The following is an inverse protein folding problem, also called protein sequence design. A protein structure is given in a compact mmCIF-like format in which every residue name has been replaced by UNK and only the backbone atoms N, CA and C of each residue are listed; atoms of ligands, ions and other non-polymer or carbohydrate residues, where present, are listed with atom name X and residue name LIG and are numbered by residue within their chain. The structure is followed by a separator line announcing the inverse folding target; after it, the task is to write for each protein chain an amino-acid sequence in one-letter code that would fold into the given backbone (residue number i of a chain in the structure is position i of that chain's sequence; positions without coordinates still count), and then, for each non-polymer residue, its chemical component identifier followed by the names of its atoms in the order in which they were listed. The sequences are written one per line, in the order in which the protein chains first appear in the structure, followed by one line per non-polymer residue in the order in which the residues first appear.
data_IF_694628095781
#
_entry.id   IF_694628095781
#
_cell.length_a   1.000
_cell.length_b   1.000
_cell.length_c   1.000
_cell.angle_alpha   90.00
_cell.angle_beta   90.00
_cell.angle_gamma   90.00
#
_symmetry.space_group_name_H-M   'P 1'
#
loop_
_entity.id
_entity.type
_entity.pdbx_description
1 polymer ?
#
# COMPACT_ATOMS: atom_id res chain seq x y z
N UNK A 1 1.55 -22.92 -16.24
CA UNK A 1 0.65 -22.92 -15.19
C UNK A 1 1.81 -23.63 -13.74
N UNK A 2 2.99 -22.60 -13.96
CA UNK A 2 3.84 -23.49 -12.62
C UNK A 2 3.33 -23.16 -11.41
N UNK A 3 2.96 -24.10 -10.33
CA UNK A 3 2.29 -23.88 -9.08
C UNK A 3 3.46 -22.55 -8.42
N UNK A 4 2.51 -21.80 -7.85
CA UNK A 4 3.82 -20.83 -6.46
C UNK A 4 4.63 -21.41 -5.58
N UNK A 5 4.04 -22.89 -5.21
CA UNK A 5 5.13 -23.79 -4.66
C UNK A 5 6.49 -23.96 -5.14
N UNK A 6 7.00 -23.98 -5.92
CA UNK A 6 7.62 -24.21 -6.55
C UNK A 6 8.97 -23.25 -6.74
N UNK A 7 8.49 -22.10 -7.36
CA UNK A 7 9.51 -20.38 -6.74
C UNK A 7 9.55 -19.96 -5.48
N UNK A 8 9.07 -20.92 -4.27
CA UNK A 8 9.41 -20.33 -2.97
C UNK A 8 10.69 -21.35 -2.63
N UNK A 9 10.84 -22.47 -3.12
CA UNK A 9 11.62 -23.59 -2.74
C UNK A 9 13.19 -23.07 -3.03
N UNK A 10 13.02 -22.30 -4.16
CA UNK A 10 14.93 -22.08 -5.27
C UNK A 10 15.56 -20.80 -5.20
N UNK A 11 14.45 -20.41 -3.94
CA UNK A 11 15.02 -18.47 -3.57
C UNK A 11 15.44 -18.91 -2.32
N UNK A 12 16.98 -18.73 -2.41
CA UNK A 12 17.80 -18.44 -1.28
C UNK A 12 17.47 -17.17 -0.66
N UNK A 13 16.10 -17.06 -0.61
CA UNK A 13 15.62 -15.96 0.02
C UNK A 13 15.34 -16.38 1.54
N UNK A 14 15.83 -15.41 2.37
CA UNK A 14 15.92 -15.05 3.65
C UNK A 14 16.28 -16.57 4.63
N UNK A 15 17.31 -16.66 4.83
CA UNK A 15 18.23 -17.96 6.04
C UNK A 15 17.97 -16.82 6.68
N UNK A 16 16.69 -16.96 7.40
CA UNK A 16 16.38 -16.17 9.22
C UNK A 16 17.00 -17.12 9.78
N UNK A 17 18.08 -16.30 10.46
CA UNK A 17 18.94 -17.02 11.17
C UNK A 17 18.47 -16.45 12.44
N UNK A 18 18.33 -18.02 12.91
CA UNK A 18 17.27 -18.36 13.94
C UNK A 18 17.85 -17.45 15.64
N UNK A 19 19.49 -17.85 15.15
CA UNK A 19 19.91 -17.05 16.83
C UNK A 19 19.65 -15.99 16.70
N UNK A 20 19.96 -14.99 15.83
CA UNK A 20 19.56 -13.70 15.03
C UNK A 20 18.70 -12.65 15.86
N UNK A 21 17.26 -14.19 15.76
CA UNK A 21 15.95 -13.88 15.57
C UNK A 21 15.76 -14.00 17.22
N UNK A 22 16.44 -15.03 17.84
CA UNK A 22 15.89 -15.28 19.61
C UNK A 22 16.92 -13.96 20.28
N UNK A 23 18.13 -13.52 19.47
CA UNK A 23 18.71 -12.43 20.32
C UNK A 23 17.92 -11.41 20.63
N UNK A 24 17.25 -10.79 19.22
CA UNK A 24 16.56 -9.39 19.23
C UNK A 24 15.08 -10.00 19.82
N UNK A 25 14.74 -11.17 19.56
CA UNK A 25 13.37 -11.51 20.62
C UNK A 25 13.50 -11.01 22.40
N UNK A 26 14.65 -11.87 22.67
CA UNK A 26 15.21 -11.81 24.18
C UNK A 26 15.57 -10.34 24.20
N UNK A 27 16.36 -9.22 23.56
CA UNK A 27 16.32 -7.99 24.13
C UNK A 27 15.40 -7.00 23.43
N UNK A 28 14.49 -7.33 22.93
CA UNK A 28 12.61 -6.21 22.94
C UNK A 28 12.14 -6.78 24.25
N UNK A 29 12.02 -7.81 24.48
CA UNK A 29 11.26 -8.44 25.60
C UNK A 29 12.05 -8.16 26.70
N UNK A 30 12.94 -7.93 27.21
CA UNK A 30 14.43 -7.61 28.69
C UNK A 30 15.35 -6.38 28.41
N UNK A 31 15.15 -5.54 27.93
CA UNK A 31 15.73 -4.60 27.82
C UNK A 31 14.77 -3.05 27.98
N UNK A 32 15.20 -2.30 28.52
CA UNK A 32 14.53 -0.89 28.68
C UNK A 32 14.35 -0.16 27.45
N UNK A 33 13.41 0.62 27.81
CA UNK A 33 13.18 1.36 26.10
C UNK A 33 14.39 2.34 25.45
N UNK A 34 15.09 2.60 26.50
CA UNK A 34 16.72 3.31 26.47
C UNK A 34 17.50 2.73 25.76
N UNK A 35 17.41 1.28 26.40
CA UNK A 35 18.69 0.57 25.59
C UNK A 35 18.20 0.06 24.28
N UNK A 36 17.19 -0.17 24.61
CA UNK A 36 16.45 -0.32 22.83
C UNK A 36 16.63 0.39 21.84
N UNK A 37 16.56 2.04 22.23
CA UNK A 37 16.68 3.17 21.01
C UNK A 37 18.17 3.49 20.99
N UNK A 38 19.06 3.30 22.09
CA UNK A 38 20.53 3.60 21.71
C UNK A 38 21.16 2.80 20.59
N UNK A 39 20.13 0.92 21.04
CA UNK A 39 20.93 -0.05 19.96
C UNK A 39 20.23 0.10 18.67
N UNK A 40 19.37 0.88 18.29
CA UNK A 40 18.67 0.73 17.01
C UNK A 40 19.13 2.02 16.53
N UNK A 41 19.91 3.22 17.36
CA UNK A 41 20.22 4.25 17.16
C UNK A 41 21.59 3.86 16.15
N UNK A 42 22.47 3.27 17.20
CA UNK A 42 23.83 2.67 16.93
C UNK A 42 23.94 1.95 15.43
N UNK A 43 22.82 0.82 15.46
CA UNK A 43 22.72 0.06 14.26
C UNK A 43 22.60 0.92 12.86
N UNK A 44 21.67 2.31 13.18
CA UNK A 44 21.14 3.12 11.86
C UNK A 44 22.36 3.62 11.34
N UNK A 45 23.33 4.33 12.47
CA UNK A 45 24.37 5.11 12.06
C UNK A 45 25.28 4.42 11.61
N UNK A 46 25.53 3.33 12.02
CA UNK A 46 27.01 2.62 11.55
C UNK A 46 26.96 2.16 9.73
N UNK A 47 25.74 2.30 9.41
CA UNK A 47 25.34 1.99 8.03
C UNK A 47 25.08 3.43 7.42
N UNK A 48 24.48 4.30 7.81
CA UNK A 48 23.94 5.49 7.42
C UNK A 48 24.41 6.69 7.72
N UNK A 49 25.21 6.52 8.72
CA UNK A 49 25.92 8.02 9.76
C UNK A 49 24.70 8.83 10.21
N UNK A 50 25.15 9.77 10.00
CA UNK A 50 24.04 11.02 10.51
C UNK A 50 22.95 11.39 9.49
N UNK A 51 23.09 11.16 8.25
CA UNK A 51 22.20 11.43 7.20
C UNK A 51 20.61 10.70 7.49
N UNK A 52 20.06 11.43 7.08
CA UNK A 52 18.18 11.25 6.84
C UNK A 52 18.11 11.62 6.12
N UNK A 53 17.48 10.62 4.82
CA UNK A 53 16.60 11.14 3.55
C UNK A 53 15.09 11.35 3.68
N UNK A 54 14.55 12.19 3.36
CA UNK A 54 13.45 12.52 3.00
C UNK A 54 12.40 12.50 1.43
N UNK A 55 11.47 12.07 1.54
CA UNK A 55 10.37 12.65 0.53
C UNK A 55 9.84 13.42 0.34
N UNK A 56 9.46 14.70 0.22
CA UNK A 56 8.37 15.56 -0.28
C UNK A 56 6.98 14.47 -0.94
N UNK A 57 5.93 14.53 -0.47
CA UNK A 57 5.10 14.10 -0.92
C UNK A 57 3.56 14.48 -1.09
N UNK A 58 2.75 14.39 -2.29
CA UNK A 58 1.58 14.95 -2.17
C UNK A 58 0.51 13.89 -1.96
N UNK A 59 -0.08 13.75 -0.80
CA UNK A 59 -1.03 12.81 -0.73
C UNK A 59 -2.27 13.17 -1.89
N UNK A 60 -2.51 11.49 -2.46
CA UNK A 60 -4.34 11.58 -3.42
C UNK A 60 -4.75 11.00 -3.34
N UNK A 61 -6.15 11.18 -2.11
CA UNK A 61 -6.86 9.68 -2.16
C UNK A 61 -8.09 9.56 -3.33
N UNK A 62 -7.10 9.10 -4.31
CA UNK A 62 -7.71 8.64 -5.27
C UNK A 62 -9.22 8.37 -5.12
N UNK A 63 -9.89 7.18 -4.10
CA UNK A 63 -11.14 6.75 -3.92
C UNK A 63 -11.20 6.77 -2.07
N UNK A 64 -12.39 7.17 -1.62
CA UNK A 64 -12.52 6.66 -0.25
C UNK A 64 -13.30 5.56 0.12
N UNK A 65 -13.98 5.28 -0.69
CA UNK A 65 -14.73 4.16 -0.89
C UNK A 65 -13.59 2.78 -1.14
N UNK A 66 -14.37 1.75 -0.39
CA UNK A 66 -13.35 0.73 -0.02
C UNK A 66 -14.53 -0.49 0.62
N UNK A 67 -14.22 -1.61 0.08
CA UNK A 67 -14.51 -2.71 0.23
C UNK A 67 -14.65 -3.46 1.38
N UNK A 68 -13.56 -3.44 2.56
CA UNK A 68 -13.21 -3.41 3.31
C UNK A 68 -13.99 -2.48 4.26
N UNK A 69 -14.34 -3.01 5.38
CA UNK A 69 -14.41 -2.01 6.64
C UNK A 69 -13.61 -2.16 8.02
N UNK A 70 -12.52 -2.29 8.74
CA UNK A 70 -11.50 -2.30 9.38
C UNK A 70 -12.22 -1.31 10.55
N UNK A 71 -12.10 -2.11 11.78
CA UNK A 71 -13.16 -0.76 12.52
C UNK A 71 -12.39 0.38 12.80
N UNK A 72 -11.38 0.69 12.67
CA UNK A 72 -10.15 1.65 13.20
C UNK A 72 -10.17 2.84 11.96
N UNK A 73 -10.62 2.11 10.56
CA UNK A 73 -10.53 3.05 9.36
C UNK A 73 -11.06 4.34 9.50
N UNK A 74 -10.50 5.52 9.79
CA UNK A 74 -11.55 6.73 9.63
C UNK A 74 -11.68 7.40 8.35
N UNK A 75 -10.93 6.65 7.41
CA UNK A 75 -10.66 7.19 6.11
C UNK A 75 -11.88 6.99 5.30
N UNK A 76 -12.50 5.35 5.25
CA UNK A 76 -12.97 4.78 4.47
C UNK A 76 -14.93 5.45 4.81
N UNK A 77 -15.23 5.84 3.66
CA UNK A 77 -17.36 6.21 2.85
C UNK A 77 -17.62 5.32 2.85
N UNK A 78 -19.00 5.20 3.31
CA UNK A 78 -19.32 4.39 2.61
C UNK A 78 -20.02 4.85 1.24
N UNK A 79 -20.69 3.98 0.36
CA UNK A 79 -21.00 5.08 -1.08
C UNK A 79 -22.35 5.91 -1.24
N UNK A 80 -23.25 5.49 0.13
CA UNK A 80 -24.38 6.51 0.07
C UNK A 80 -23.84 7.96 0.88
N UNK A 81 -22.45 7.59 1.25
CA UNK A 81 -22.38 8.77 2.15
C UNK A 81 -22.00 9.83 0.97
N UNK A 82 -22.56 11.18 1.87
CA UNK A 82 -22.23 12.48 0.24
C UNK A 82 -21.06 13.08 -0.10
N UNK A 83 -19.55 12.72 0.75
CA UNK A 83 -18.50 12.52 1.00
C UNK A 83 -17.83 11.42 0.25
N UNK A 84 -18.56 10.48 -0.54
CA UNK A 84 -18.04 9.09 -1.02
C UNK A 84 -17.45 9.77 -2.53
N UNK A 85 -16.71 9.34 -2.85
CA UNK A 85 -15.67 9.86 -4.42
C UNK A 85 -15.07 8.93 -4.82
N UNK A 86 -15.11 8.78 -6.22
CA UNK A 86 -13.49 8.80 -6.79
C UNK A 86 -13.41 10.01 -7.47
N UNK A 87 -12.15 10.72 -7.41
CA UNK A 87 -11.63 11.60 -7.60
C UNK A 87 -11.85 11.60 -9.27
N UNK A 88 -12.02 12.63 -10.00
CA UNK A 88 -11.40 12.81 -11.39
C UNK A 88 -10.37 12.95 -12.01
N UNK A 89 -9.94 12.99 -13.10
CA UNK A 89 -8.44 12.92 -13.81
C UNK A 89 -8.17 14.37 -13.38
N UNK A 90 -8.90 15.44 -13.21
CA UNK A 90 -9.01 16.75 -12.97
C UNK A 90 -8.13 16.94 -12.30
N UNK A 91 -9.20 16.55 -11.01
CA UNK A 91 -8.88 16.57 -9.51
C UNK A 91 -7.81 16.34 -9.16
N UNK A 92 -7.54 14.97 -9.79
CA UNK A 92 -6.23 14.42 -9.63
C UNK A 92 -4.78 15.48 -9.77
N UNK A 93 -5.08 15.96 -11.15
CA UNK A 93 -3.88 16.64 -12.02
C UNK A 93 -3.97 17.84 -11.10
N UNK A 94 -5.28 18.69 -10.81
CA UNK A 94 -5.07 19.93 -10.04
C UNK A 94 -4.32 19.64 -8.86
N UNK A 95 -4.25 18.01 -7.86
CA UNK A 95 -3.42 18.10 -6.81
C UNK A 95 -2.62 17.82 -7.14
N UNK A 96 -2.03 17.54 -8.23
CA UNK A 96 -0.38 17.08 -8.31
C UNK A 96 0.04 18.11 -8.64
N UNK A 97 -0.21 19.30 -9.72
CA UNK A 97 0.14 20.67 -9.67
C UNK A 97 0.67 21.23 -8.45
N UNK A 98 -0.70 21.21 -7.49
CA UNK A 98 -0.46 22.14 -6.08
C UNK A 98 0.53 21.47 -5.17
N UNK A 99 1.20 20.21 -5.38
CA UNK A 99 2.09 19.14 -5.05
C UNK A 99 3.50 19.94 -5.62
N UNK A 100 3.04 19.50 -6.88
CA UNK A 100 4.52 20.53 -7.55
C UNK A 100 5.09 21.78 -7.20
N UNK A 101 4.04 22.44 -7.27
CA UNK A 101 4.46 24.40 -6.76
C UNK A 101 5.06 24.22 -5.62
N UNK A 102 4.52 22.95 -4.28
CA UNK A 102 5.07 22.92 -2.88
C UNK A 102 6.51 22.13 -2.96
N UNK A 103 7.08 22.14 -4.15
CA UNK A 103 8.05 21.30 -4.33
C UNK A 103 8.34 19.67 -3.79
N UNK A 104 6.76 19.26 -4.22
CA UNK A 104 6.71 17.50 -4.13
C UNK A 104 8.00 17.20 -5.18
N UNK A 105 8.24 15.96 -4.96
CA UNK A 105 8.94 15.66 -5.94
C UNK A 105 8.25 13.43 -5.95
N UNK A 106 7.12 13.62 -5.16
CA UNK A 106 6.23 12.43 -5.30
C UNK A 106 4.56 12.57 -5.22
N UNK A 107 4.09 11.57 -5.83
CA UNK A 107 2.35 12.20 -5.64
C UNK A 107 2.11 10.75 -4.91
N UNK A 108 1.71 10.51 -4.08
CA UNK A 108 0.83 9.50 -3.13
C UNK A 108 -0.19 8.85 -3.16
N UNK A 109 -0.50 7.92 -4.12
CA UNK A 109 -2.18 7.82 -4.47
C UNK A 109 -2.45 6.38 -3.03
N UNK A 110 -2.95 6.80 -2.58
CA UNK A 110 -3.78 6.34 -1.68
C UNK A 110 -4.95 6.17 -1.58
N UNK A 111 -5.78 4.90 -1.72
CA UNK A 111 -7.16 4.38 -2.10
C UNK A 111 -7.73 3.38 -1.07
N UNK A 112 -9.19 3.58 -1.22
CA UNK A 112 -9.90 2.04 -0.76
C UNK A 112 -9.76 1.14 -1.48
N UNK A 113 -9.68 -0.23 -0.59
CA UNK A 113 -9.42 -1.32 -1.57
C UNK A 113 -10.70 -1.92 -2.07
N UNK A 114 -10.33 -2.08 -3.76
CA UNK A 114 -11.50 -2.81 -4.96
C UNK A 114 -12.89 -2.37 -4.14
N UNK A 115 -13.47 -1.26 -4.26
CA UNK A 115 -14.85 -0.45 -4.31
C UNK A 115 -15.68 -1.38 -5.16
N UNK A 116 -15.68 -1.02 -6.32
CA UNK A 116 -16.36 -1.58 -7.10
C UNK A 116 -16.83 -3.63 -7.26
N UNK A 117 -15.83 -4.23 -6.83
CA UNK A 117 -16.19 -5.60 -5.92
C UNK A 117 -17.34 -5.88 -5.20
N UNK A 118 -17.64 -4.92 -4.27
CA UNK A 118 -18.67 -4.99 -3.32
C UNK A 118 -19.81 -4.21 -3.25
N UNK A 119 -19.76 -2.98 -4.06
CA UNK A 119 -20.99 -2.10 -4.25
C UNK A 119 -21.03 -1.43 -6.08
N UNK A 120 -22.43 -1.25 -6.07
CA UNK A 120 -22.46 -0.77 -7.46
C UNK A 120 -22.64 0.37 -7.86
N UNK A 121 -22.29 1.40 -6.38
CA UNK A 121 -22.22 2.70 -6.79
C UNK A 121 -20.79 2.94 -7.38
N UNK A 122 -19.61 2.83 -6.71
CA UNK A 122 -18.29 2.68 -7.24
C UNK A 122 -18.55 1.97 -8.57
N UNK A 123 -18.99 0.58 -9.14
CA UNK A 123 -18.63 0.58 -10.34
C UNK A 123 -19.45 1.19 -11.20
N UNK A 124 -20.53 1.64 -11.51
CA UNK A 124 -21.13 2.42 -11.95
C UNK A 124 -20.03 3.97 -12.49
N UNK A 125 -19.86 4.49 -11.12
CA UNK A 125 -18.91 5.76 -11.52
C UNK A 125 -17.80 5.59 -12.00
N UNK A 126 -16.98 3.67 -12.29
CA UNK A 126 -16.14 3.55 -13.17
C UNK A 126 -16.34 3.64 -14.33
N UNK A 127 -17.59 2.39 -14.52
CA UNK A 127 -17.89 2.57 -15.89
C UNK A 127 -18.36 3.90 -16.37
N UNK A 128 -18.70 5.25 -15.96
CA UNK A 128 -18.55 6.20 -16.35
C UNK A 128 -18.11 6.70 -16.81
N UNK A 129 -16.28 6.40 -16.30
CA UNK A 129 -14.99 7.05 -16.48
C UNK A 129 -14.34 6.02 -17.55
N UNK A 130 -15.23 5.04 -18.32
CA UNK A 130 -14.65 4.45 -18.76
C UNK A 130 -13.73 2.90 -18.34
N UNK A 131 -13.80 2.82 -17.32
CA UNK A 131 -13.52 1.69 -16.74
C UNK A 131 -13.81 0.52 -15.76
N UNK A 132 -13.38 -0.57 -15.86
CA UNK A 132 -14.27 -1.76 -15.09
C UNK A 132 -13.71 -1.69 -13.83
N UNK A 133 -12.10 -1.97 -13.16
CA UNK A 133 -11.75 -1.78 -12.37
C UNK A 133 -11.38 -0.53 -11.93
N UNK A 134 -11.02 -0.13 -10.65
CA UNK A 134 -10.35 0.45 -9.93
C UNK A 134 -8.62 0.66 -10.56
N UNK A 135 -8.43 -0.30 -10.59
CA UNK A 135 -6.50 -0.69 -10.35
C UNK A 135 -6.43 -0.33 -12.26
N UNK A 136 -7.08 -0.60 -13.09
CA UNK A 136 -7.10 0.32 -14.54
C UNK A 136 -6.95 1.89 -14.16
N UNK A 137 -7.89 2.50 -13.67
CA UNK A 137 -8.13 3.90 -13.69
C UNK A 137 -6.64 4.18 -12.95
N UNK A 138 -6.47 3.84 -11.73
CA UNK A 138 -5.36 4.33 -11.04
C UNK A 138 -4.31 4.25 -12.04
N UNK A 139 -4.10 3.27 -12.79
CA UNK A 139 -2.77 3.41 -13.50
C UNK A 139 -2.94 4.23 -14.96
N UNK A 140 -3.89 4.62 -15.18
CA UNK A 140 -4.17 5.76 -16.17
C UNK A 140 -3.94 7.41 -15.48
N UNK A 141 -4.18 7.39 -14.24
CA UNK A 141 -3.67 8.14 -13.22
C UNK A 141 -2.22 8.32 -13.01
N UNK A 142 -1.60 7.45 -12.92
CA UNK A 142 -0.43 7.33 -12.73
C UNK A 142 0.91 7.89 -13.99
N UNK A 143 -0.24 7.37 -14.99
CA UNK A 143 0.31 7.89 -16.68
C UNK A 143 0.48 9.80 -16.90
N UNK A 144 -0.74 9.78 -16.46
CA UNK A 144 -1.71 11.29 -16.32
C UNK A 144 -0.40 12.10 -15.39
N UNK A 145 -0.29 11.54 -14.55
CA UNK A 145 0.63 12.38 -13.51
C UNK A 145 2.29 12.30 -13.96
N UNK A 146 2.41 11.89 -14.83
CA UNK A 146 3.89 11.41 -15.09
C UNK A 146 3.96 12.46 -16.58
N UNK A 147 2.90 12.58 -17.51
CA UNK A 147 2.58 13.28 -19.01
C UNK A 147 2.44 14.49 -18.27
N UNK A 148 2.39 14.92 -17.29
CA UNK A 148 1.71 16.13 -17.03
C UNK A 148 2.20 16.95 -16.23
N UNK A 149 3.34 16.36 -14.71
CA UNK A 149 3.97 16.89 -13.71
C UNK A 149 5.41 16.66 -13.94
N UNK A 150 6.61 16.68 -12.85
CA UNK A 150 7.66 16.46 -12.46
C UNK A 150 7.06 15.65 -11.60
N UNK A 151 6.38 15.21 -11.20
CA UNK A 151 5.84 14.14 -9.80
C UNK A 151 6.32 12.96 -10.16
N UNK A 152 6.58 11.57 -9.57
CA UNK A 152 6.48 10.18 -9.40
C UNK A 152 6.19 9.95 -8.98
N UNK A 153 4.92 9.50 -9.51
CA UNK A 153 3.43 8.21 -8.45
C UNK A 153 4.23 7.17 -7.73
N UNK A 154 4.12 7.60 -6.46
CA UNK A 154 3.81 6.10 -5.50
C UNK A 154 2.34 5.58 -5.27
N UNK A 155 2.62 4.52 -5.15
CA UNK A 155 1.24 3.51 -5.40
C UNK A 155 0.82 2.64 -4.39
N UNK A 156 -0.08 3.01 -3.29
CA UNK A 156 -0.64 2.43 -2.11
C UNK A 156 -2.31 1.95 -2.33
N UNK A 157 -2.27 0.75 -3.01
CA UNK A 157 -3.33 0.40 -3.64
C UNK A 157 -3.69 -0.71 -3.21
N UNK A 158 -3.10 -1.02 -1.85
CA UNK A 158 -3.72 -2.63 -0.85
C UNK A 158 -3.55 -3.89 -1.97
N UNK A 159 -4.30 -5.29 -1.56
CA UNK A 159 -3.90 -6.55 -2.13
C UNK A 159 -3.82 -6.18 -3.60
N UNK A 160 -2.85 -6.91 -4.26
CA UNK A 160 -2.67 -6.97 -5.75
C UNK A 160 -2.27 -8.46 -6.77
N UNK A 161 -3.05 -8.43 -8.11
CA UNK A 161 -2.63 -9.28 -8.32
C UNK A 161 -1.31 -9.58 -9.18
N UNK A 162 -0.53 -10.50 -9.65
CA UNK A 162 -0.23 -10.52 -10.64
C UNK A 162 0.33 -9.60 -11.65
N UNK A 163 -0.95 -9.20 -12.35
CA UNK A 163 -0.94 -8.74 -13.79
C UNK A 163 -1.34 -7.11 -13.32
N UNK A 164 -2.10 -7.36 -11.85
CA UNK A 164 -2.16 -5.70 -11.78
C UNK A 164 -0.83 -4.77 -10.87
N UNK A 165 -0.26 -5.91 -10.41
CA UNK A 165 1.60 -5.25 -10.67
C UNK A 165 2.21 -5.02 -11.61
N UNK A 166 2.07 -5.89 -12.22
CA UNK A 166 3.04 -5.51 -14.10
C UNK A 166 2.44 -4.25 -14.31
N UNK A 167 1.59 -4.23 -14.47
CA UNK A 167 0.73 -2.64 -15.47
C UNK A 167 1.13 -1.86 -14.71
N UNK A 168 1.10 -1.58 -12.96
CA UNK A 168 1.19 -0.39 -11.73
C UNK A 168 2.69 -0.51 -12.42
N UNK A 169 4.12 -1.35 -12.49
CA UNK A 169 5.37 -1.26 -12.20
C UNK A 169 5.79 -0.45 -13.62
N UNK A 170 5.04 -0.16 -14.46
CA UNK A 170 5.51 0.13 -15.87
C UNK A 170 5.55 1.73 -15.56
N UNK A 171 4.41 2.25 -14.85
CA UNK A 171 3.78 3.91 -14.45
C UNK A 171 3.94 4.18 -13.21
N UNK A 172 4.51 3.67 -12.12
CA UNK A 172 5.19 4.27 -10.69
C UNK A 172 6.64 4.27 -10.51
N UNK A 173 6.67 4.65 -9.83
CA UNK A 173 8.17 4.66 -9.08
C UNK A 173 8.31 3.66 -7.83
N UNK A 174 7.35 3.62 -7.64
CA UNK A 174 7.65 2.61 -6.12
C UNK A 174 6.15 2.42 -5.73
N UNK A 175 5.54 1.68 -5.34
CA UNK A 175 4.87 0.63 -4.84
C UNK A 175 4.49 0.22 -3.66
N UNK A 176 3.70 0.37 -2.66
CA UNK A 176 3.77 0.15 -1.29
C UNK A 176 2.34 -0.33 -1.20
N UNK A 177 2.48 -1.36 0.09
CA UNK A 177 1.47 -1.81 0.74
C UNK A 177 1.43 -2.85 2.53
N UNK A 178 1.00 -1.90 3.00
CA UNK A 178 0.67 -2.37 4.65
C UNK A 178 0.83 -4.17 4.71
N UNK A 179 1.21 -4.69 5.50
CA UNK A 179 1.19 -6.19 5.97
C UNK A 179 0.09 -6.24 6.52
N UNK A 180 0.05 -5.01 8.01
CA UNK A 180 -0.73 -4.89 8.99
C UNK A 180 -0.44 -6.08 10.01
N UNK A 181 -0.52 -7.08 9.88
CA UNK A 181 -0.17 -8.51 10.37
C UNK A 181 -0.17 -9.45 9.56
N UNK A 182 0.60 -10.62 10.24
CA UNK A 182 0.61 -12.51 9.90
C UNK A 182 -0.38 -13.05 10.34
N UNK A 183 -1.05 -12.69 11.76
CA UNK A 183 -1.82 -13.24 12.69
C UNK A 183 -3.41 -13.28 12.41
N UNK A 184 -3.39 -14.72 12.13
CA UNK A 184 -5.60 -14.59 11.60
C UNK A 184 -6.22 -13.73 12.56
N UNK A 185 -5.68 -14.13 13.96
CA UNK A 185 -6.40 -13.26 15.21
C UNK A 185 -7.14 -12.17 15.04
N UNK A 186 -6.62 -11.23 14.52
CA UNK A 186 -7.06 -9.95 13.92
C UNK A 186 -8.41 -10.16 12.78
N UNK A 187 -8.95 -10.79 12.60
CA UNK A 187 -9.58 -11.26 11.25
C UNK A 187 -11.17 -12.17 11.82
N UNK A 188 -11.02 -12.20 13.37
CA UNK A 188 -11.99 -13.03 13.56
C UNK A 188 -12.97 -12.26 14.23
N UNK A 189 -13.79 -12.75 14.60
CA UNK A 189 -15.27 -11.99 15.01
C UNK A 189 -14.64 -11.15 16.10
N UNK A 190 -15.21 -10.03 16.51
CA UNK A 190 -14.82 -8.55 17.08
C UNK A 190 -13.55 -8.27 16.60
N UNK A 191 -12.61 -8.76 15.98
CA UNK A 191 -11.24 -8.10 15.79
C UNK A 191 -11.31 -6.85 14.70
N UNK A 192 -10.11 -6.23 14.46
CA UNK A 192 -10.49 -5.28 13.87
C UNK A 192 -10.62 -5.48 11.65
N UNK A 193 -10.22 -6.47 11.98
CA UNK A 193 -10.43 -6.70 10.29
C UNK A 193 -11.23 -7.83 10.10
N UNK A 194 -12.25 -7.84 11.05
CA UNK A 194 -13.73 -9.14 10.81
C UNK A 194 -14.56 -8.29 9.54
N UNK A 195 -14.52 -9.68 8.80
CA UNK A 195 -15.03 -9.33 7.65
C UNK A 195 -14.49 -8.55 6.39
N UNK A 196 -12.96 -8.18 6.66
CA UNK A 196 -12.33 -7.82 5.75
C UNK A 196 -11.67 -8.55 4.47
N UNK A 197 -11.82 -8.85 3.01
CA UNK A 197 -11.03 -10.02 2.53
C UNK A 197 -9.95 -9.29 2.34
N UNK A 198 -9.51 -8.42 2.08
CA UNK A 198 -8.31 -7.66 1.65
C UNK A 198 -7.39 -7.43 2.75
N UNK A 199 -7.54 -8.07 4.36
CA UNK A 199 -7.30 -7.89 5.60
C UNK A 199 -6.51 -9.60 5.58
N UNK A 200 -6.76 -9.96 4.98
CA UNK A 200 -6.38 -11.73 5.63
C UNK A 200 -5.15 -11.69 5.30
N UNK A 201 -4.02 -11.88 6.22
CA UNK A 201 -2.66 -12.09 5.97
C UNK A 201 -2.14 -12.33 4.82
N UNK A 202 -2.67 -14.21 4.68
CA UNK A 202 -2.08 -14.92 3.20
C UNK A 202 -2.40 -13.53 1.71
N UNK A 203 -3.55 -13.05 1.73
CA UNK A 203 -3.65 -12.12 0.71
C UNK A 203 -2.82 -11.43 0.40
N UNK A 204 -2.31 -10.65 1.43
CA UNK A 204 -1.03 -9.68 1.73
C UNK A 204 0.10 -9.79 1.60
N UNK A 205 0.57 -11.39 1.99
CA UNK A 205 1.97 -11.98 2.05
C UNK A 205 1.80 -12.09 0.16
N UNK A 206 0.90 -12.73 -0.04
CA UNK A 206 0.63 -13.23 -1.52
C UNK A 206 1.20 -12.43 -2.92
N UNK A 207 0.65 -10.71 -2.65
CA UNK A 207 0.83 -9.38 -2.76
C UNK A 207 2.19 -9.16 -2.55
N UNK A 208 2.84 -9.24 -1.75
CA UNK A 208 4.22 -9.27 -1.35
C UNK A 208 5.16 -9.80 -1.87
N UNK A 209 4.63 -11.41 -2.19
CA UNK A 209 5.39 -12.64 -3.06
C UNK A 209 5.83 -12.12 -4.67
N UNK A 210 4.65 -11.42 -4.92
CA UNK A 210 3.93 -11.15 -6.44
C UNK A 210 4.74 -10.35 -6.72
N UNK A 211 5.19 -8.92 -5.81
CA UNK A 211 5.43 -7.86 -5.77
C UNK A 211 7.43 -7.92 -5.86
N UNK A 212 7.92 -9.38 -5.64
CA UNK A 212 9.20 -9.40 -5.55
C UNK A 212 9.79 -10.06 -6.71
N UNK A 213 8.50 -10.32 -7.36
CA UNK A 213 9.39 -11.08 -8.79
C UNK A 213 9.24 -9.88 -9.96
#
# INVERSE_FOLDING_TARGET
MTSLSTHLNDRKLWKIDKDEVAYYRHMVFNSSIEKLIDAASSKRDKHWGNVISYSRKIFVPLTNMCRDTCSYCTFVKHPDDPDAKIMSPQEVLLSAREGEKKGCKELLFSLGEKPEKRYAKPTRALETLGYEAMTDYLTDMCKLVIEKTSLLPHVNAGTLNEYEIVKLKNVCASMGMMLETTSKRLTQKGGPHYACPDKVPIQRIRTLISAGY
#
